data_IF_232211315432
#
_entry.id   IF_232211315432
#
_cell.length_a   1.000
_cell.length_b   1.000
_cell.length_c   1.000
_cell.angle_alpha   90.00
_cell.angle_beta   90.00
_cell.angle_gamma   90.00
#
_symmetry.space_group_name_H-M   'P 1'
#
loop_
_entity.id
_entity.type
_entity.pdbx_description
1 polymer ?
#
# COMPACT_ATOMS: atom_id res chain seq x y z
N UNK A 1 -15.29 -13.42 -3.33
CA UNK A 1 -15.99 -12.08 -3.64
C UNK A 1 -17.10 -12.17 -4.29
N UNK A 2 -18.06 -11.99 -4.15
CA UNK A 2 -19.77 -11.60 -5.13
C UNK A 2 -19.37 -9.90 -5.60
N UNK A 3 -20.30 -9.85 -6.92
CA UNK A 3 -20.09 -8.93 -7.67
C UNK A 3 -20.70 -7.39 -6.54
N UNK A 4 -21.53 -8.29 -5.70
CA UNK A 4 -22.38 -7.29 -4.94
C UNK A 4 -21.78 -6.68 -3.52
N UNK A 5 -20.73 -7.02 -3.06
CA UNK A 5 -19.89 -6.35 -2.50
C UNK A 5 -18.95 -5.13 -3.44
N UNK A 6 -18.82 -5.02 -4.24
CA UNK A 6 -18.71 -3.72 -4.74
C UNK A 6 -19.68 -3.14 -5.34
N UNK A 7 -20.60 -2.95 -5.26
CA UNK A 7 -21.99 -2.66 -5.64
C UNK A 7 -22.17 -0.93 -4.93
N UNK A 8 -21.88 0.05 -5.79
CA UNK A 8 -21.96 1.63 -5.63
C UNK A 8 -20.46 1.85 -4.86
N UNK A 9 -19.99 1.25 -5.50
CA UNK A 9 -18.53 1.78 -5.34
C UNK A 9 -18.39 2.64 -6.71
N UNK A 10 -17.95 4.07 -5.97
CA UNK A 10 -17.68 5.46 -7.07
C UNK A 10 -16.25 5.82 -7.36
N UNK A 11 -15.82 5.16 -5.95
CA UNK A 11 -14.25 5.94 -6.32
C UNK A 11 -13.26 4.38 -5.60
N UNK A 12 -11.71 4.52 -6.13
CA UNK A 12 -11.57 3.62 -5.76
C UNK A 12 -9.84 4.43 -5.21
N UNK A 13 -9.64 3.90 -3.64
CA UNK A 13 -8.16 4.63 -3.62
C UNK A 13 -7.33 3.09 -3.40
N UNK A 14 -6.19 3.34 -4.51
CA UNK A 14 -5.10 2.04 -3.67
C UNK A 14 -3.82 2.65 -2.74
N UNK A 15 -3.55 1.65 -2.51
CA UNK A 15 -1.65 1.73 -1.95
C UNK A 15 -0.61 1.79 -2.81
N UNK A 16 -0.18 1.91 -2.62
CA UNK A 16 0.94 2.01 -3.90
C UNK A 16 1.91 0.82 -3.58
N UNK A 17 3.24 0.62 -2.28
CA UNK A 17 3.75 -0.39 -2.04
C UNK A 17 3.20 -1.69 -2.06
N UNK A 18 3.44 -2.71 -2.52
CA UNK A 18 2.98 -4.19 -1.96
C UNK A 18 1.99 -4.13 -2.90
N UNK A 19 1.00 -3.05 -3.05
CA UNK A 19 -0.30 -3.06 -3.47
C UNK A 19 -0.59 -3.37 -5.09
N UNK A 20 0.05 -1.83 -5.43
CA UNK A 20 0.25 -1.80 -7.36
C UNK A 20 1.56 -2.00 -7.45
N UNK A 21 2.49 -1.74 -6.98
CA UNK A 21 3.94 -1.73 -6.92
C UNK A 21 4.77 -3.07 -6.53
N UNK A 22 4.67 -4.20 -6.61
CA UNK A 22 5.38 -5.19 -6.48
C UNK A 22 7.14 -5.01 -5.98
N UNK A 23 7.46 -4.72 -4.80
CA UNK A 23 8.69 -4.03 -4.48
C UNK A 23 9.19 -4.78 -2.92
N UNK A 24 8.29 -5.98 -2.90
CA UNK A 24 8.70 -7.28 -1.92
C UNK A 24 10.14 -7.55 -1.48
N UNK A 25 10.75 -7.67 -2.61
CA UNK A 25 12.38 -8.18 -3.11
C UNK A 25 13.26 -6.71 -2.36
N UNK A 26 13.16 -5.81 -3.25
CA UNK A 26 13.32 -4.32 -2.61
C UNK A 26 13.37 -4.06 -1.56
N UNK A 27 12.12 -3.88 -0.84
CA UNK A 27 11.93 -4.08 0.72
C UNK A 27 12.61 -4.88 1.27
N UNK A 28 12.74 -6.31 1.27
CA UNK A 28 13.43 -7.25 2.27
C UNK A 28 15.27 -6.85 1.58
N UNK A 29 15.86 -6.74 0.62
CA UNK A 29 16.73 -6.76 0.15
C UNK A 29 17.47 -5.04 1.16
N UNK A 30 16.80 -3.99 0.90
CA UNK A 30 17.08 -2.78 2.00
C UNK A 30 16.88 -3.08 3.53
N UNK A 31 16.04 -3.55 3.98
CA UNK A 31 16.28 -4.25 5.55
C UNK A 31 17.81 -4.89 5.42
N UNK A 32 17.84 -5.82 5.08
CA UNK A 32 19.05 -6.76 5.04
C UNK A 32 20.25 -5.76 4.71
N UNK A 33 20.37 -4.91 4.31
CA UNK A 33 21.27 -3.57 4.09
C UNK A 33 21.43 -2.84 5.43
N UNK A 34 20.42 -3.03 6.01
CA UNK A 34 20.53 -2.51 7.54
C UNK A 34 21.12 -3.39 8.31
N UNK A 35 20.43 -5.11 8.50
CA UNK A 35 21.36 -5.59 8.98
C UNK A 35 22.73 -5.79 8.97
N UNK A 36 23.44 -6.08 7.63
CA UNK A 36 24.65 -6.16 7.67
C UNK A 36 25.09 -4.93 8.46
N UNK A 37 24.80 -3.43 8.14
CA UNK A 37 25.08 -2.17 8.83
C UNK A 37 25.00 -1.91 10.00
N UNK A 38 24.27 -2.81 10.88
CA UNK A 38 23.85 -1.94 12.28
C UNK A 38 24.32 -3.78 12.80
N UNK A 39 25.12 -4.82 12.29
CA UNK A 39 25.29 -6.20 13.08
C UNK A 39 23.75 -7.08 13.52
N UNK A 40 23.08 -6.91 13.35
CA UNK A 40 21.67 -7.48 12.72
C UNK A 40 21.48 -8.97 11.74
N UNK A 41 20.99 -9.80 12.14
CA UNK A 41 20.29 -10.75 11.58
C UNK A 41 19.87 -10.93 10.13
N UNK A 42 20.12 -11.39 9.38
CA UNK A 42 19.66 -10.76 8.09
C UNK A 42 17.77 -11.94 8.31
N UNK A 43 17.31 -11.15 7.25
CA UNK A 43 15.83 -11.92 7.18
C UNK A 43 15.37 -12.39 6.08
N UNK A 44 14.80 -13.34 6.08
CA UNK A 44 14.32 -13.97 4.66
C UNK A 44 12.98 -13.25 4.26
N UNK A 45 12.33 -13.21 3.34
CA UNK A 45 10.73 -12.71 2.44
C UNK A 45 9.92 -13.37 3.45
N UNK A 46 10.03 -14.76 4.16
CA UNK A 46 8.67 -14.86 4.75
C UNK A 46 8.65 -14.59 6.46
N UNK A 47 10.05 -14.13 6.26
CA UNK A 47 9.76 -14.01 8.46
C UNK A 47 9.87 -12.79 8.02
N UNK A 48 9.83 -11.10 6.82
CA UNK A 48 9.87 -10.15 6.79
C UNK A 48 8.32 -9.85 6.52
N UNK A 49 7.88 -10.75 5.71
CA UNK A 49 6.43 -10.77 5.35
C UNK A 49 5.25 -10.92 6.96
N UNK A 50 5.59 -11.84 8.03
CA UNK A 50 5.45 -12.37 9.27
C UNK A 50 5.27 -11.48 10.03
N UNK A 51 6.17 -10.39 9.92
CA UNK A 51 6.65 -10.04 11.18
C UNK A 51 6.36 -8.55 10.51
N UNK A 52 6.11 -7.62 9.62
CA UNK A 52 5.80 -6.59 8.89
C UNK A 52 4.45 -5.95 9.60
N UNK A 53 4.75 -4.79 9.86
CA UNK A 53 3.64 -4.06 10.38
C UNK A 53 4.03 -2.88 11.31
N UNK A 54 2.76 -2.05 11.72
CA UNK A 54 2.82 -0.83 12.40
C UNK A 54 2.76 -0.73 13.37
N UNK A 55 3.57 -0.32 14.16
CA UNK A 55 4.94 1.38 14.29
C UNK A 55 5.70 0.28 13.02
N UNK A 56 6.34 1.47 12.08
CA UNK A 56 7.40 0.50 11.58
C UNK A 56 8.80 0.47 12.49
N UNK A 57 8.91 0.94 13.38
CA UNK A 57 10.01 1.18 14.72
C UNK A 57 9.41 -0.27 15.39
N UNK A 58 8.35 -0.98 15.94
CA UNK A 58 8.37 -2.16 16.54
C UNK A 58 8.48 -3.34 15.38
N UNK A 59 8.10 -3.27 14.23
CA UNK A 59 8.78 -4.22 12.95
C UNK A 59 10.17 -4.09 13.18
N UNK A 60 11.49 -3.74 13.36
CA UNK A 60 12.66 -3.07 12.88
C UNK A 60 13.04 -3.64 14.34
N UNK A 61 12.51 -3.72 15.92
CA UNK A 61 12.35 -3.74 17.14
C UNK A 61 12.23 -5.54 16.96
N UNK A 62 11.23 -6.07 16.50
CA UNK A 62 11.20 -7.69 16.50
C UNK A 62 12.31 -8.14 15.42
N UNK A 63 12.93 -7.75 14.58
CA UNK A 63 13.87 -8.10 13.91
C UNK A 63 15.66 -7.97 14.67
N UNK A 64 15.25 -7.49 15.73
CA UNK A 64 16.41 -7.77 16.59
C UNK A 64 17.18 -6.37 16.63
N UNK A 65 16.74 -5.50 15.97
CA UNK A 65 17.55 -4.01 16.07
C UNK A 65 17.34 -3.42 17.66
N UNK A 66 18.27 -2.78 17.73
CA UNK A 66 18.27 -1.85 19.21
C UNK A 66 18.40 -0.53 19.07
N UNK A 67 18.05 -0.19 19.44
CA UNK A 67 18.02 1.69 19.39
C UNK A 67 18.48 2.49 20.29
N UNK A 68 19.02 1.69 21.42
CA UNK A 68 19.61 2.70 22.43
C UNK A 68 21.27 2.46 21.90
N UNK A 69 21.85 1.30 21.35
CA UNK A 69 22.65 1.08 20.21
C UNK A 69 22.99 1.68 18.97
N UNK A 70 21.94 1.96 18.40
CA UNK A 70 21.64 2.45 16.76
C UNK A 70 20.20 3.04 16.63
N UNK A 71 20.74 4.63 16.96
CA UNK A 71 19.08 5.38 16.89
C UNK A 71 18.39 5.10 15.60
N UNK A 72 16.65 4.68 15.79
CA UNK A 72 15.68 4.16 14.81
C UNK A 72 16.00 5.04 13.68
N UNK A 73 16.50 6.42 13.78
CA UNK A 73 16.54 7.38 12.10
C UNK A 73 17.56 7.00 11.17
N UNK A 74 18.46 6.67 11.83
CA UNK A 74 19.96 6.43 11.31
C UNK A 74 19.53 4.95 10.50
N UNK A 75 18.80 3.56 11.41
CA UNK A 75 18.63 2.88 10.55
C UNK A 75 17.30 3.01 9.47
N UNK A 76 16.78 3.31 9.60
CA UNK A 76 15.37 4.25 8.61
C UNK A 76 15.92 5.24 7.56
N UNK A 77 17.39 5.44 7.41
CA UNK A 77 17.61 6.21 6.71
C UNK A 77 18.52 5.44 5.55
N UNK A 78 19.59 4.38 5.93
CA UNK A 78 20.35 3.57 5.39
C UNK A 78 19.01 2.48 4.15
N UNK A 79 17.57 2.36 4.91
CA UNK A 79 16.74 1.85 4.11
C UNK A 79 16.39 2.43 3.25
N UNK A 80 15.86 3.99 2.88
CA UNK A 80 15.30 4.67 2.34
C UNK A 80 16.53 4.89 1.04
N UNK A 81 17.88 5.25 1.79
CA UNK A 81 18.85 5.33 0.51
C UNK A 81 18.78 4.33 -0.52
N UNK A 82 18.57 3.26 0.04
CA UNK A 82 18.64 2.11 -0.67
C UNK A 82 17.14 1.75 -1.83
N UNK A 83 16.51 1.70 -1.02
CA UNK A 83 14.76 1.51 -1.03
C UNK A 83 14.81 2.60 -2.10
N UNK A 84 14.80 3.98 -1.90
CA UNK A 84 14.50 4.92 -2.98
C UNK A 84 14.83 5.48 -4.35
N UNK A 85 16.01 4.66 -4.26
CA UNK A 85 17.32 4.71 -5.59
C UNK A 85 16.90 3.48 -6.37
N UNK A 86 15.77 2.92 -6.06
CA UNK A 86 15.61 1.15 -6.68
C UNK A 86 14.18 1.14 -6.88
N UNK A 87 13.35 1.58 -6.33
CA UNK A 87 11.80 1.57 -6.28
C UNK A 87 11.33 1.85 -7.49
N UNK A 88 11.77 2.79 -8.64
CA UNK A 88 11.17 3.01 -9.70
C UNK A 88 11.32 2.06 -10.73
N UNK A 89 12.58 1.06 -10.12
CA UNK A 89 12.48 -0.49 -11.62
C UNK A 89 11.91 -1.29 -10.91
N UNK A 90 11.35 -1.60 -9.77
CA UNK A 90 10.13 -2.59 -9.07
C UNK A 90 9.22 -2.37 -10.13
N UNK A 91 8.57 -3.78 -10.52
CA UNK A 91 7.49 -4.56 -11.39
C UNK A 91 6.50 -3.62 -11.16
N UNK A 92 5.70 -3.65 -11.33
CA UNK A 92 3.83 -3.37 -11.27
C UNK A 92 3.65 -5.03 -10.88
N UNK A 93 2.33 -5.40 -10.05
CA UNK A 93 1.72 -6.50 -10.24
C UNK A 93 0.69 -6.71 -11.13
N UNK A 94 0.58 -8.24 -11.54
CA UNK A 94 -0.25 -8.70 -12.04
C UNK A 94 -1.93 -7.93 -12.21
N UNK A 95 -2.26 -7.75 -13.38
CA UNK A 95 -3.91 -6.82 -13.41
C UNK A 95 -3.96 -5.80 -13.04
N UNK A 96 -2.91 -5.10 -12.54
CA UNK A 96 -3.07 -3.43 -12.13
C UNK A 96 -3.38 -2.57 -13.30
N UNK A 97 -3.05 -2.93 -14.20
CA UNK A 97 -3.61 -1.79 -16.03
C UNK A 97 -5.15 -2.21 -16.26
N UNK A 98 -5.33 -3.80 -16.21
CA UNK A 98 -6.40 -4.01 -16.58
C UNK A 98 -7.27 -3.38 -15.71
N UNK A 99 -7.29 -3.81 -14.53
CA UNK A 99 -8.09 -2.72 -13.09
C UNK A 99 -8.31 -1.05 -13.43
N UNK A 100 -7.23 -0.86 -13.77
CA UNK A 100 -7.29 0.63 -14.12
C UNK A 100 -8.41 1.06 -15.23
N UNK A 101 -8.12 0.39 -16.17
CA UNK A 101 -8.63 0.16 -17.66
C UNK A 101 -10.07 -0.05 -17.42
N UNK A 102 -10.38 -1.18 -16.62
CA UNK A 102 -11.79 -1.54 -16.12
C UNK A 102 -12.71 -0.57 -15.71
N UNK A 103 -11.99 0.56 -14.68
CA UNK A 103 -12.27 1.52 -13.38
C UNK A 103 -12.91 2.50 -14.80
N UNK A 104 -12.15 2.91 -15.51
CA UNK A 104 -12.30 4.11 -16.20
C UNK A 104 -13.37 3.49 -17.30
N UNK A 105 -13.61 2.54 -17.61
CA UNK A 105 -14.75 2.08 -18.83
C UNK A 105 -15.81 2.04 -17.77
N UNK A 106 -15.83 1.96 -16.23
CA UNK A 106 -17.10 2.25 -15.98
C UNK A 106 -17.07 3.26 -15.39
N UNK A 107 -16.70 4.49 -15.27
CA UNK A 107 -16.68 5.76 -14.95
C UNK A 107 -16.14 5.79 -13.45
N UNK A 108 -15.60 4.80 -12.69
CA UNK A 108 -15.09 5.03 -11.33
C UNK A 108 -14.27 5.11 -11.23
N UNK A 109 -13.97 6.38 -10.92
CA UNK A 109 -12.65 7.38 -10.53
C UNK A 109 -11.01 6.63 -9.13
N UNK A 110 -10.37 6.44 -9.99
CA UNK A 110 -9.23 6.12 -9.14
C UNK A 110 -8.36 7.10 -8.33
N UNK A 111 -7.93 6.64 -7.20
CA UNK A 111 -6.68 7.78 -6.71
C UNK A 111 -5.54 6.60 -5.93
N UNK A 112 -4.39 7.16 -5.50
CA UNK A 112 -3.15 6.37 -4.74
C UNK A 112 -3.24 7.49 -3.66
N UNK A 113 -2.80 6.68 -2.45
CA UNK A 113 -2.93 7.25 -1.10
C UNK A 113 -1.50 6.27 -0.38
N UNK A 114 -0.58 6.86 -0.80
CA UNK A 114 0.66 5.77 0.09
C UNK A 114 1.42 6.74 1.20
N UNK A 115 2.25 5.96 2.12
CA UNK A 115 3.13 6.41 2.94
C UNK A 115 4.08 6.59 2.48
N UNK A 116 4.30 6.29 1.24
CA UNK A 116 5.40 7.14 0.85
C UNK A 116 5.67 8.40 0.76
N UNK A 117 7.06 8.79 0.71
CA UNK A 117 7.34 10.37 0.16
C UNK A 117 6.21 10.70 -0.72
N UNK A 118 5.94 11.67 -0.98
CA UNK A 118 4.94 12.18 -2.32
C UNK A 118 6.01 11.97 -4.04
N UNK A 119 6.93 12.89 -3.80
CA UNK A 119 7.71 13.08 -4.68
C UNK A 119 8.51 11.48 -5.21
N UNK A 120 8.64 10.51 -3.83
CA UNK A 120 9.08 9.37 -4.47
C UNK A 120 7.91 8.59 -4.98
N UNK A 121 6.67 8.32 -4.48
CA UNK A 121 5.49 8.10 -5.13
C UNK A 121 5.43 8.72 -6.62
N UNK A 122 5.41 9.97 -6.93
CA UNK A 122 4.96 10.54 -8.59
C UNK A 122 6.24 10.20 -9.53
N UNK A 123 7.52 10.14 -8.65
CA UNK A 123 8.23 9.47 -9.83
C UNK A 123 8.36 8.49 -10.08
N UNK A 124 8.14 7.59 -8.97
CA UNK A 124 7.62 5.62 -9.36
C UNK A 124 6.62 5.76 -10.45
N UNK A 125 5.18 6.79 -10.34
CA UNK A 125 4.25 6.73 -11.38
C UNK A 125 4.79 7.24 -12.60
N UNK A 126 4.96 8.01 -12.98
CA UNK A 126 5.95 8.50 -14.26
C UNK A 126 6.88 7.16 -14.98
N UNK A 127 7.39 6.92 -13.93
CA UNK A 127 8.53 5.91 -14.83
C UNK A 127 7.91 4.86 -14.53
N UNK A 128 6.47 4.32 -14.37
CA UNK A 128 5.13 3.30 -14.66
C UNK A 128 4.39 3.50 -15.80
N UNK A 129 4.53 5.38 -16.40
CA UNK A 129 3.38 5.73 -16.72
C UNK A 129 1.88 5.91 -16.22
N UNK A 130 1.70 5.59 -15.02
CA UNK A 130 0.52 5.59 -14.14
C UNK A 130 0.12 7.00 -13.95
N UNK A 131 1.02 8.02 -13.61
CA UNK A 131 0.76 9.24 -12.81
C UNK A 131 -1.25 9.52 -13.46
N UNK A 132 -0.65 10.01 -15.06
CA UNK A 132 -2.26 10.24 -15.19
C UNK A 132 -3.59 9.43 -15.55
N UNK A 133 -3.13 8.25 -14.82
CA UNK A 133 -4.19 7.38 -14.32
C UNK A 133 -5.37 7.68 -12.81
N UNK A 134 -4.30 8.09 -12.41
CA UNK A 134 -5.38 8.96 -10.93
C UNK A 134 -5.70 10.34 -10.63
N UNK A 135 -6.93 10.26 -10.32
CA UNK A 135 -7.81 11.88 -10.08
C UNK A 135 -6.50 12.14 -9.07
N UNK A 136 -6.43 11.42 -7.94
CA UNK A 136 -5.57 12.38 -6.67
C UNK A 136 -4.38 10.99 -6.48
N UNK A 137 -3.07 11.96 -6.41
CA UNK A 137 -2.05 11.06 -5.79
C UNK A 137 -1.62 11.82 -4.73
N UNK A 138 -1.55 11.35 -3.55
CA UNK A 138 -1.41 11.47 -1.93
C UNK A 138 -0.35 10.71 -1.49
N UNK A 139 1.23 11.17 -1.07
CA UNK A 139 1.79 10.53 -0.40
C UNK A 139 2.51 11.57 0.63
N UNK A 140 3.25 11.27 1.42
CA UNK A 140 3.26 11.98 2.93
C UNK A 140 4.13 12.91 2.31
N UNK A 141 3.97 14.49 2.90
CA UNK A 141 4.98 15.62 2.92
C UNK A 141 5.99 15.64 3.81
N UNK A 142 6.97 16.57 3.36
CA UNK A 142 8.30 16.73 4.08
C UNK A 142 8.47 16.69 5.61
N UNK A 143 6.42 17.42 5.67
CA UNK A 143 7.08 17.95 7.09
C UNK A 143 6.48 17.01 7.97
N UNK A 144 6.71 16.23 8.98
CA UNK A 144 6.44 15.02 9.61
C UNK A 144 5.35 14.79 10.51
N UNK A 145 4.30 15.92 10.03
CA UNK A 145 3.45 16.50 10.56
C UNK A 145 2.09 15.13 10.53
N UNK A 146 1.96 14.80 9.25
CA UNK A 146 0.62 13.75 8.62
C UNK A 146 1.09 12.64 8.37
N UNK A 147 0.37 11.75 9.06
CA UNK A 147 0.29 10.10 8.96
C UNK A 147 -0.44 9.79 7.83
N UNK A 148 -0.78 8.27 7.24
CA UNK A 148 -1.52 8.13 5.85
C UNK A 148 -2.92 8.30 6.71
N UNK A 149 -3.53 7.72 7.99
CA UNK A 149 -4.71 8.73 8.37
C UNK A 149 -5.46 10.00 7.98
N UNK A 150 -4.49 10.73 8.13
CA UNK A 150 -4.73 12.43 7.79
C UNK A 150 -4.56 12.68 6.49
N UNK A 151 -3.54 11.98 5.31
CA UNK A 151 -3.94 12.19 4.05
C UNK A 151 -5.21 11.57 3.92
N UNK A 152 -5.88 10.33 4.22
CA UNK A 152 -6.58 9.76 3.65
C UNK A 152 -8.37 10.84 4.27
N UNK A 153 -7.61 10.69 5.32
CA UNK A 153 -8.85 11.99 5.89
C UNK A 153 -9.36 13.48 4.53
N UNK A 154 -8.31 13.54 4.75
CA UNK A 154 -8.13 15.22 3.92
C UNK A 154 -8.68 14.85 1.58
N UNK A 155 -8.23 13.35 1.78
CA UNK A 155 -8.82 13.02 0.73
C UNK A 155 -10.00 12.94 0.35
N UNK A 156 -10.50 12.22 1.56
CA UNK A 156 -12.22 12.27 1.69
C UNK A 156 -12.87 13.38 1.60
N UNK A 157 -12.39 14.17 2.15
CA UNK A 157 -12.83 15.94 2.36
C UNK A 157 -13.01 16.24 0.46
N UNK A 158 -11.88 15.73 -0.14
CA UNK A 158 -12.12 16.22 -1.68
C UNK A 158 -12.82 15.02 -2.48
N UNK A 159 -12.59 13.74 -2.26
CA UNK A 159 -13.92 13.08 -2.85
C UNK A 159 -15.21 13.74 -3.06
N UNK A 160 -15.74 14.52 -2.22
CA UNK A 160 -17.28 15.10 -2.30
C UNK A 160 -18.52 13.80 -2.60
N UNK A 161 -18.15 12.30 -2.32
CA UNK A 161 -19.15 10.93 -2.08
C UNK A 161 -19.19 10.80 -0.78
N UNK A 162 -20.24 10.35 -0.30
CA UNK A 162 -20.27 9.27 1.09
C UNK A 162 -19.25 8.44 1.05
N UNK A 163 -18.53 7.85 2.13
CA UNK A 163 -17.10 7.20 2.58
C UNK A 163 -17.68 6.60 1.57
N UNK A 164 -19.10 5.47 2.60
CA UNK A 164 -18.97 3.91 1.91
C UNK A 164 -19.14 3.68 0.42
N UNK A 165 -19.39 4.74 -0.52
CA UNK A 165 -19.08 4.87 -1.70
C UNK A 165 -17.40 4.72 -2.16
N UNK A 166 -16.60 4.79 -1.80
CA UNK A 166 -14.95 4.16 -1.33
C UNK A 166 -14.56 3.27 -1.23
N UNK A 167 -13.54 2.49 -1.71
CA UNK A 167 -12.92 0.77 -1.48
C UNK A 167 -11.35 1.78 -1.64
N UNK A 168 -11.20 1.25 -0.35
CA UNK A 168 -9.53 1.48 -0.09
C UNK A 168 -8.95 0.03 -0.10
N UNK A 169 -7.92 -0.55 -1.72
CA UNK A 169 -7.20 -1.47 -1.78
C UNK A 169 -5.54 -1.16 -0.91
N UNK A 170 -5.61 -2.09 -0.48
CA UNK A 170 -4.11 -1.95 0.32
C UNK A 170 -3.61 -3.92 0.93
N UNK A 171 -2.29 -3.79 1.11
CA UNK A 171 -1.80 -5.52 1.57
C UNK A 171 -1.56 -4.94 2.43
N UNK A 172 -2.15 -4.30 4.06
CA UNK A 172 -1.23 -4.03 4.96
C UNK A 172 -2.62 -4.20 5.93
N UNK A 173 -2.95 -4.54 7.50
CA UNK A 173 -3.47 -4.14 8.27
C UNK A 173 -3.48 -2.59 8.42
N UNK A 174 -2.96 -2.29 8.43
CA UNK A 174 -3.03 -0.57 9.08
C UNK A 174 -3.71 0.14 7.54
N UNK A 175 -3.43 -0.15 6.42
CA UNK A 175 -4.59 0.16 5.39
C UNK A 175 -6.17 0.11 5.90
N UNK A 176 -6.20 -1.28 5.94
CA UNK A 176 -7.79 -1.88 6.69
C UNK A 176 -8.16 -0.26 7.88
N UNK A 177 -7.40 -0.31 8.51
CA UNK A 177 -7.80 0.55 9.81
C UNK A 177 -7.67 2.08 9.43
N UNK A 178 -6.91 2.34 8.17
CA UNK A 178 -6.89 3.81 7.34
C UNK A 178 -8.15 4.24 7.27
N UNK A 179 -8.52 2.59 6.31
CA UNK A 179 -9.98 2.98 5.44
C UNK A 179 -11.25 2.87 6.55
N UNK A 180 -11.10 2.06 7.49
CA UNK A 180 -12.13 1.88 8.90
C UNK A 180 -12.44 3.02 9.39
N UNK A 181 -11.63 4.05 9.90
CA UNK A 181 -11.34 5.39 10.60
C UNK A 181 -11.68 6.50 9.26
N UNK A 182 -11.89 6.34 8.04
CA UNK A 182 -12.36 7.40 7.38
C UNK A 182 -13.84 6.88 7.28
N UNK A 183 -14.31 6.34 7.35
CA UNK A 183 -15.42 5.41 6.84
C UNK A 183 -15.76 4.64 5.38
N UNK A 184 -13.95 4.01 4.88
CA UNK A 184 -14.16 3.37 3.93
C UNK A 184 -14.31 1.94 4.10
N UNK A 185 -14.30 1.57 2.54
CA UNK A 185 -15.06 0.11 2.50
C UNK A 185 -13.22 -0.62 2.42
N UNK A 186 -13.24 -1.54 2.64
CA UNK A 186 -11.55 -2.14 2.86
C UNK A 186 -11.59 -3.06 1.75
N UNK A 187 -10.36 -3.54 1.04
CA UNK A 187 -10.05 -4.88 0.59
C UNK A 187 -8.62 -4.95 0.78
N UNK A 188 -7.86 -5.91 1.14
CA UNK A 188 -6.52 -6.43 0.86
C UNK A 188 -6.08 -7.80 0.36
N UNK A 189 -4.87 -6.68 -0.42
CA UNK A 189 -4.31 -8.31 -1.28
C UNK A 189 -3.58 -8.38 -0.16
N UNK A 190 -2.86 -9.96 -0.87
CA UNK A 190 -1.78 -10.62 -0.09
C UNK A 190 -0.74 -10.71 -0.76
N UNK A 191 -0.39 -10.22 -1.85
CA UNK A 191 0.40 -9.82 -3.08
C UNK A 191 2.09 -9.34 -2.55
N UNK A 192 1.93 -8.33 -1.15
CA UNK A 192 2.45 -7.61 -0.58
C UNK A 192 3.31 -8.14 0.33
N UNK A 193 3.45 -6.80 1.70
CA UNK A 193 4.43 -7.50 2.70
C UNK A 193 3.67 -7.60 3.78
N UNK A 194 2.71 -7.97 4.06
CA UNK A 194 1.90 -8.71 4.82
C UNK A 194 1.53 -10.02 4.61
N UNK A 195 1.69 -11.23 5.33
CA UNK A 195 1.27 -12.46 4.74
C UNK A 195 -0.29 -12.99 4.88
N UNK A 196 -0.99 -13.82 4.67
CA UNK A 196 -2.29 -14.12 4.27
C UNK A 196 -2.76 -14.59 5.97
N UNK A 197 -1.67 -15.11 6.60
CA UNK A 197 -1.90 -15.61 8.23
C UNK A 197 -2.76 -14.39 8.81
N UNK A 198 -1.57 -13.42 8.41
CA UNK A 198 -1.39 -11.98 8.96
C UNK A 198 -2.66 -10.89 8.43
N UNK A 199 -2.95 -10.93 7.44
CA UNK A 199 -3.91 -9.98 6.83
C UNK A 199 -5.56 -11.02 7.66
N UNK A 200 -5.41 -12.15 7.47
CA UNK A 200 -6.48 -13.02 8.45
C UNK A 200 -7.01 -12.47 9.45
N UNK A 201 -5.83 -11.61 10.47
CA UNK A 201 -6.51 -11.34 11.79
C UNK A 201 -7.17 -10.12 11.69
N UNK A 202 -7.24 -9.43 10.37
CA UNK A 202 -8.32 -8.39 10.15
C UNK A 202 -9.75 -8.29 9.82
N UNK A 203 -10.57 -7.83 9.53
CA UNK A 203 -11.93 -7.95 9.47
C UNK A 203 -12.34 -7.62 7.58
N UNK A 204 -11.24 -7.30 7.25
CA UNK A 204 -11.41 -6.79 5.51
C UNK A 204 -11.47 -8.24 4.99
N UNK A 205 -12.10 -8.20 3.65
CA UNK A 205 -11.87 -9.43 2.99
C UNK A 205 -10.18 -9.11 2.32
N UNK A 206 -10.02 -10.72 1.99
CA UNK A 206 -8.31 -10.88 1.42
C UNK A 206 -8.30 -11.55 0.02
N UNK A 207 -7.70 -11.01 -0.75
CA UNK A 207 -7.45 -11.57 -2.60
C UNK A 207 -6.06 -11.81 -2.63
N UNK A 208 -6.27 -12.82 -3.75
CA UNK A 208 -5.06 -13.66 -3.64
C UNK A 208 -4.16 -12.55 -4.63
N UNK A 209 -5.00 -11.97 -5.37
CA UNK A 209 -4.38 -10.25 -6.37
C UNK A 209 -5.15 -9.88 -6.70
N UNK A 210 -4.66 -8.62 -7.46
CA UNK A 210 -5.79 -7.67 -7.88
C UNK A 210 -6.73 -8.50 -8.80
N UNK A 211 -5.86 -9.22 -9.55
CA UNK A 211 -6.83 -9.55 -11.10
C UNK A 211 -8.07 -10.16 -10.41
N UNK A 212 -7.94 -10.76 -9.12
CA UNK A 212 -9.25 -11.46 -8.50
C UNK A 212 -10.52 -10.47 -8.39
N UNK A 213 -9.87 -9.18 -8.48
CA UNK A 213 -11.43 -7.79 -8.75
C UNK A 213 -11.40 -7.77 -9.78
N UNK A 214 -11.02 -8.21 -10.97
CA UNK A 214 -11.29 -8.01 -12.20
C UNK A 214 -12.90 -8.53 -12.70
N UNK A 215 -13.39 -9.89 -12.42
CA UNK A 215 -14.87 -10.18 -12.86
C UNK A 215 -15.64 -9.24 -11.56
N UNK A 216 -15.57 -9.41 -10.58
CA UNK A 216 -16.36 -8.45 -9.75
C UNK A 216 -16.40 -6.91 -10.35
N UNK A 217 -15.43 -6.56 -10.42
CA UNK A 217 -15.81 -4.97 -11.19
C UNK A 217 -16.13 -5.15 -11.90
N UNK A 218 -16.18 -5.98 -12.97
CA UNK A 218 -16.88 -5.73 -14.30
C UNK A 218 -18.22 -6.28 -14.41
N UNK A 219 -18.48 -7.34 -12.99
CA UNK A 219 -20.44 -7.40 -12.62
C UNK A 219 -21.11 -6.10 -12.26
N UNK A 220 -19.97 -5.39 -10.96
CA UNK A 220 -20.61 -3.88 -10.37
C UNK A 220 -20.77 -3.20 -11.94
N UNK A 221 -22.08 -2.94 -11.88
CA UNK A 221 -22.84 -1.88 -13.07
C UNK A 221 -23.84 -2.89 -13.84
N UNK A 222 -24.15 -3.96 -13.89
CA UNK A 222 -25.00 -4.52 -14.70
C UNK A 222 -26.17 -4.79 -14.20
N UNK A 223 -27.46 -4.58 -14.26
CA UNK A 223 -28.85 -4.19 -13.45
C UNK A 223 -28.96 -5.58 -13.37
#
# INVERSE_FOLDING_TARGET
MSAAWLAGVRHLVFDWNGTLIDDIDLAVASVNRCCARFDAEPVTRERYRREFGFPIAGFYSRLGFDFNRHPFADIVAVYLEHFDAHVARCPIHDGVHELLELAAARGIAVSVLSASQRDVLVRTLEAKRLLDRFQHVVGLGHTHASGKLEEARELQCRLSLPPEDTLFIGDTLHDCEVARQVGWRALLVETGHQDRKRLDEGDAPVCASLSQLLPALAAAGEP
#
